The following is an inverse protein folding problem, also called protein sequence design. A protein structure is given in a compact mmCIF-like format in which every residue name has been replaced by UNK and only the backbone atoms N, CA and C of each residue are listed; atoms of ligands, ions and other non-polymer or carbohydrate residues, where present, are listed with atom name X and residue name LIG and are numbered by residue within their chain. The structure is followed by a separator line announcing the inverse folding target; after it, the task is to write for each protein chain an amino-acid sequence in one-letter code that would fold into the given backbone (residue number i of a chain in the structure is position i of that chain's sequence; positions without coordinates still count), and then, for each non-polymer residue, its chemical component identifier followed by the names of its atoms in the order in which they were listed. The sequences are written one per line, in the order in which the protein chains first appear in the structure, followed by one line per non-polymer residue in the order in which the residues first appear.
data_IF_291154527837
#
_entry.id   IF_291154527837
#
_cell.length_a   1.000
_cell.length_b   1.000
_cell.length_c   1.000
_cell.angle_alpha   90.00
_cell.angle_beta   90.00
_cell.angle_gamma   90.00
#
_symmetry.space_group_name_H-M   'P 1'
#
loop_
_entity.id
_entity.type
_entity.pdbx_description
1 polymer ?
#
# COMPACT_ATOMS: atom_id res chain seq x y z
N UNK A 1 -2.24 21.04 -8.70
CA UNK A 1 -1.67 20.15 -9.61
C UNK A 1 -2.80 19.32 -9.98
N UNK A 2 -3.24 18.89 -11.34
CA UNK A 2 -4.51 18.60 -11.86
C UNK A 2 -4.00 17.16 -12.68
N UNK A 3 -4.83 16.13 -12.12
CA UNK A 3 -4.37 14.91 -12.36
C UNK A 3 -4.92 14.31 -13.61
N UNK A 4 -5.08 15.38 -15.19
CA UNK A 4 -5.88 15.29 -15.81
C UNK A 4 -5.10 13.84 -16.86
N UNK A 5 -3.91 13.79 -17.06
CA UNK A 5 -3.56 12.29 -17.38
C UNK A 5 -4.08 10.78 -16.95
N UNK A 6 -4.64 11.09 -15.72
CA UNK A 6 -4.45 9.50 -14.87
C UNK A 6 -6.23 9.05 -15.29
N UNK A 7 -6.23 7.88 -16.22
CA UNK A 7 -7.54 7.72 -16.35
C UNK A 7 -8.10 6.48 -15.60
N UNK A 8 -7.96 7.01 -14.36
CA UNK A 8 -8.63 5.98 -13.00
C UNK A 8 -10.25 6.15 -13.56
N UNK A 9 -10.50 7.29 -13.20
CA UNK A 9 -12.18 7.80 -13.50
C UNK A 9 -12.48 7.47 -14.82
N UNK A 10 -13.38 5.82 -14.35
CA UNK A 10 -14.33 5.28 -15.38
C UNK A 10 -14.32 4.53 -15.71
N UNK A 11 -13.11 3.88 -14.87
CA UNK A 11 -12.64 2.06 -15.56
C UNK A 11 -13.26 1.61 -14.05
N UNK A 12 -14.17 1.08 -14.72
CA UNK A 12 -15.30 -0.15 -13.84
C UNK A 12 -15.11 -0.54 -13.30
N UNK A 13 -13.76 -1.32 -13.08
CA UNK A 13 -12.90 -1.59 -11.54
C UNK A 13 -12.55 -0.90 -10.42
N UNK A 14 -12.52 0.15 -10.68
CA UNK A 14 -12.36 1.55 -9.55
C UNK A 14 -13.57 1.88 -8.95
N UNK A 15 -14.68 1.14 -9.46
CA UNK A 15 -16.34 1.56 -9.09
C UNK A 15 -16.42 1.61 -7.44
N UNK A 16 -16.38 1.84 -6.80
CA UNK A 16 -16.27 2.41 -5.12
C UNK A 16 -15.12 2.49 -4.45
N UNK A 17 -14.06 2.54 -5.13
CA UNK A 17 -12.72 2.80 -4.04
C UNK A 17 -12.09 4.52 -4.53
N UNK A 18 -12.70 4.92 -3.14
CA UNK A 18 -12.29 6.39 -3.07
C UNK A 18 -10.51 6.60 -3.08
N UNK A 19 -10.19 6.86 -4.51
CA UNK A 19 -8.50 7.75 -4.17
C UNK A 19 -8.40 9.10 -3.66
N UNK A 20 -8.21 9.44 -2.07
CA UNK A 20 -7.51 10.52 -1.74
C UNK A 20 -6.27 11.15 -3.17
N UNK A 21 -6.54 12.47 -3.10
CA UNK A 21 -5.26 12.83 -3.97
C UNK A 21 -3.97 13.07 -3.47
N UNK A 22 -3.95 12.52 -2.48
CA UNK A 22 -2.39 12.73 -1.63
C UNK A 22 -2.00 11.07 -2.03
N UNK A 23 -3.31 9.78 -1.95
CA UNK A 23 -3.07 8.62 -2.43
C UNK A 23 -2.41 8.66 -3.70
N UNK A 24 -2.95 9.26 -4.52
CA UNK A 24 -2.62 9.39 -6.36
C UNK A 24 -1.17 10.00 -6.19
N UNK A 25 -0.87 11.09 -5.56
CA UNK A 25 0.58 11.84 -5.77
C UNK A 25 1.73 11.13 -4.96
N UNK A 26 1.25 10.09 -4.31
CA UNK A 26 2.17 9.18 -3.76
C UNK A 26 2.67 7.58 -4.67
N UNK A 27 1.52 7.41 -5.60
CA UNK A 27 2.08 6.66 -6.58
C UNK A 27 2.75 7.31 -7.88
N UNK A 28 2.47 8.69 -8.10
CA UNK A 28 3.42 9.51 -9.04
C UNK A 28 4.76 9.33 -8.85
N UNK A 29 4.65 10.08 -7.34
CA UNK A 29 6.15 9.99 -6.94
C UNK A 29 6.92 8.70 -7.01
N UNK A 30 6.54 8.09 -6.63
CA UNK A 30 7.12 5.91 -6.98
C UNK A 30 7.96 6.19 -7.85
N UNK A 31 6.78 6.44 -8.94
CA UNK A 31 6.92 6.24 -10.74
C UNK A 31 7.74 7.30 -10.84
N UNK A 32 8.24 8.16 -10.50
CA UNK A 32 8.85 9.63 -11.34
C UNK A 32 7.93 10.44 -12.30
N UNK A 33 6.75 10.03 -11.78
CA UNK A 33 5.98 10.86 -12.37
C UNK A 33 5.40 9.86 -14.14
N UNK A 34 5.76 9.12 -14.44
CA UNK A 34 5.34 8.29 -15.15
C UNK A 34 4.02 7.79 -15.56
N UNK A 35 3.40 8.90 -16.25
CA UNK A 35 1.60 8.26 -15.77
C UNK A 35 1.55 6.98 -16.46
N UNK A 36 1.89 6.26 -17.31
CA UNK A 36 1.73 5.30 -17.89
C UNK A 36 2.19 4.06 -16.88
N UNK A 37 2.86 3.83 -16.39
CA UNK A 37 3.14 2.51 -15.22
C UNK A 37 2.44 3.71 -13.82
N UNK A 38 2.01 4.80 -13.54
CA UNK A 38 1.31 4.87 -12.41
C UNK A 38 0.04 3.89 -12.55
N UNK A 39 -0.72 4.41 -13.89
CA UNK A 39 -1.82 3.79 -14.12
C UNK A 39 -1.95 2.37 -13.99
N UNK A 40 -0.67 1.62 -14.29
CA UNK A 40 -0.72 0.17 -14.09
C UNK A 40 -0.82 -0.37 -12.94
N UNK A 41 0.58 0.08 -12.39
CA UNK A 41 0.38 0.38 -10.69
C UNK A 41 -0.74 0.23 -9.55
N UNK A 42 -1.45 1.27 -10.40
CA UNK A 42 -3.18 1.19 -9.56
C UNK A 42 -4.07 0.33 -9.95
N UNK A 43 -3.75 -0.36 -11.66
CA UNK A 43 -4.76 -1.20 -11.78
C UNK A 43 -4.57 -2.57 -10.82
N UNK A 44 -3.04 -2.83 -10.73
CA UNK A 44 -2.39 -4.07 -10.38
C UNK A 44 -3.03 -4.03 -8.95
N UNK A 45 -3.15 -2.78 -8.32
CA UNK A 45 -3.40 -2.11 -6.67
C UNK A 45 -5.06 -2.78 -6.69
N UNK A 46 -6.09 -2.06 -7.67
CA UNK A 46 -7.42 -2.68 -7.48
C UNK A 46 -7.53 -3.83 -7.64
N UNK A 47 -6.88 -5.00 -8.73
CA UNK A 47 -7.26 -6.55 -8.90
C UNK A 47 -6.68 -7.08 -7.30
N UNK A 48 -5.83 -6.52 -6.65
CA UNK A 48 -5.10 -7.39 -5.51
C UNK A 48 -6.30 -7.08 -4.72
N UNK A 49 -6.79 -5.85 -4.39
CA UNK A 49 -8.11 -5.54 -3.73
C UNK A 49 -9.02 -6.52 -3.70
N UNK A 50 -9.45 -6.11 -5.02
CA UNK A 50 -10.82 -7.65 -5.50
C UNK A 50 -10.41 -9.07 -5.19
N UNK A 51 -9.24 -9.19 -5.29
CA UNK A 51 -8.60 -10.64 -5.03
C UNK A 51 -8.49 -11.28 -4.45
N UNK A 52 -7.84 -10.59 -3.30
CA UNK A 52 -7.90 -11.01 -1.69
C UNK A 52 -8.42 -10.48 -1.25
N UNK A 53 -8.71 -11.40 0.74
CA UNK A 53 -9.60 -11.08 1.71
C UNK A 53 -8.78 -10.56 2.42
N UNK A 54 -7.36 -9.94 2.43
CA UNK A 54 -6.45 -9.47 3.16
C UNK A 54 -6.36 -7.95 3.61
N UNK A 55 -7.39 -7.24 2.51
CA UNK A 55 -7.93 -5.87 3.00
C UNK A 55 -9.26 -5.65 3.76
N UNK A 56 -9.77 -6.64 4.24
CA UNK A 56 -10.93 -6.60 5.30
C UNK A 56 -10.22 -5.73 6.48
N UNK A 57 -11.55 -4.80 7.34
CA UNK A 57 -11.51 -4.40 8.61
C UNK A 57 -10.70 -5.37 9.15
N UNK A 58 -9.08 -5.21 10.17
CA UNK A 58 -8.36 -5.91 11.00
C UNK A 58 -9.21 -5.22 12.23
N UNK A 59 -9.99 -5.93 12.93
CA UNK A 59 -9.89 -5.67 14.14
C UNK A 59 -8.68 -4.74 15.18
N UNK A 60 -9.34 -3.78 16.14
CA UNK A 60 -8.34 -3.07 16.56
C UNK A 60 -7.88 -3.87 17.72
N UNK A 61 -8.86 -4.86 18.37
CA UNK A 61 -7.93 -6.01 19.28
C UNK A 61 -6.64 -6.46 18.69
N UNK A 62 -6.63 -7.25 17.41
CA UNK A 62 -5.37 -7.64 16.96
C UNK A 62 -4.08 -6.81 16.54
N UNK A 63 -4.73 -5.47 17.16
CA UNK A 63 -3.78 -4.54 17.14
C UNK A 63 -2.50 -4.51 17.69
N UNK A 64 -2.80 -4.46 19.33
CA UNK A 64 -2.25 -4.37 20.62
C UNK A 64 -1.70 -5.80 21.27
N UNK A 65 -1.87 -6.77 20.29
CA UNK A 65 -1.39 -7.85 20.65
C UNK A 65 0.25 -8.17 20.34
N UNK A 66 1.27 -8.36 21.54
CA UNK A 66 2.66 -8.55 21.46
C UNK A 66 2.83 -9.90 20.39
N UNK A 67 1.87 -10.57 20.15
CA UNK A 67 2.23 -11.97 19.00
C UNK A 67 2.03 -11.77 17.52
N UNK A 68 1.43 -10.56 17.63
CA UNK A 68 0.59 -9.77 16.29
C UNK A 68 2.25 -8.75 16.03
N UNK A 69 3.14 -8.76 16.72
CA UNK A 69 4.54 -7.57 16.39
C UNK A 69 5.11 -8.56 15.61
N UNK A 70 4.67 -9.02 14.74
CA UNK A 70 5.52 -9.99 13.37
C UNK A 70 6.72 -9.12 12.96
N UNK A 71 6.20 -8.03 12.94
CA UNK A 71 6.73 -6.76 11.82
C UNK A 71 7.21 -5.59 13.21
N UNK A 72 8.37 -4.90 12.78
CA UNK A 72 8.29 -3.63 13.73
C UNK A 72 9.10 -2.72 13.24
N UNK A 73 8.86 -1.61 13.14
CA UNK A 73 9.17 -0.24 12.33
C UNK A 73 10.42 0.60 13.13
N UNK A 74 10.97 0.70 12.66
CA UNK A 74 12.27 1.21 13.56
C UNK A 74 12.50 2.83 13.46
N UNK A 75 12.60 3.09 14.40
CA UNK A 75 12.30 4.91 14.88
C UNK A 75 13.39 5.82 14.23
N UNK A 76 14.24 4.69 13.00
CA UNK A 76 15.06 5.88 12.45
C UNK A 76 15.18 4.99 11.02
N UNK A 77 15.64 5.89 10.29
CA UNK A 77 15.73 5.86 8.62
C UNK A 77 16.62 5.46 8.28
N UNK A 78 17.13 4.66 7.40
CA UNK A 78 18.59 3.97 6.84
C UNK A 78 18.99 5.68 5.70
N UNK A 79 20.75 4.99 5.63
CA UNK A 79 21.30 6.20 5.02
C UNK A 79 20.55 6.90 3.64
N UNK A 80 19.99 6.11 3.08
CA UNK A 80 18.70 5.88 1.93
C UNK A 80 17.66 6.74 2.38
N UNK A 81 16.83 6.89 3.46
CA UNK A 81 16.06 7.72 3.87
C UNK A 81 14.71 6.91 3.73
N UNK A 82 15.18 5.85 3.59
CA UNK A 82 14.04 4.49 3.82
C UNK A 82 13.63 3.95 5.14
N UNK A 83 11.95 3.82 5.07
CA UNK A 83 11.84 3.54 6.50
C UNK A 83 12.46 2.07 6.81
N UNK A 84 12.75 1.26 7.81
CA UNK A 84 13.11 -0.22 8.22
C UNK A 84 12.41 -0.83 8.96
N UNK A 85 12.01 -2.04 8.08
CA UNK A 85 11.11 -3.02 8.49
C UNK A 85 11.89 -3.86 9.08
N UNK A 86 11.23 -4.68 10.20
CA UNK A 86 11.98 -5.73 11.19
C UNK A 86 11.70 -7.04 11.04
N UNK A 87 11.00 -8.12 10.50
CA UNK A 87 10.57 -9.25 10.28
C UNK A 87 11.75 -10.36 11.33
N UNK A 88 10.66 -10.47 12.38
CA UNK A 88 11.44 -11.76 13.62
C UNK A 88 10.31 -13.00 13.64
N UNK A 89 10.78 -14.24 11.85
CA UNK A 89 10.39 -15.00 12.03
C UNK A 89 10.82 -15.89 13.31
N UNK A 90 9.66 -16.07 14.49
CA UNK A 90 10.10 -17.44 15.50
C UNK A 90 10.70 -18.29 14.61
N UNK A 91 11.60 -19.23 15.59
CA UNK A 91 12.00 -20.40 15.56
C UNK A 91 10.55 -21.25 15.42
N UNK A 92 10.03 -21.61 13.83
CA UNK A 92 9.22 -22.62 13.59
C UNK A 92 9.62 -23.91 14.43
N UNK A 93 9.31 -24.65 15.61
CA UNK A 93 9.86 -25.74 15.92
C UNK A 93 9.36 -27.14 15.07
N UNK A 94 9.89 -27.44 14.32
CA UNK A 94 9.83 -28.25 13.67
C UNK A 94 9.65 -29.90 14.53
#
# INVERSE_FOLDING_TARGET
MSFKGLKIQGNVKSKGIDFYDDILVRYLRRNKYRVKDTEQQILSFIHLYETENVFGSVPDEYLDLPSSKFVNLLPFRCQDECAVLIFRFGNVKS
#
